data_IF_717888104536
#
_entry.id   IF_717888104536
#
_cell.length_a   1.000
_cell.length_b   1.000
_cell.length_c   1.000
_cell.angle_alpha   90.00
_cell.angle_beta   90.00
_cell.angle_gamma   90.00
#
_symmetry.space_group_name_H-M   'P 1'
#
loop_
_entity.id
_entity.type
_entity.pdbx_description
1 polymer ?
#
# COMPACT_ATOMS: atom_id res chain seq x y z
N UNK A 1 -23.90 40.71 8.39
CA UNK A 1 -22.80 40.10 8.92
C UNK A 1 -23.28 38.46 8.55
N UNK A 2 -22.59 37.77 7.49
CA UNK A 2 -22.92 36.15 7.24
C UNK A 2 -21.77 35.43 7.55
N UNK A 3 -21.89 34.60 8.33
CA UNK A 3 -20.49 34.05 8.63
C UNK A 3 -19.97 33.26 7.93
N UNK A 4 -18.50 33.41 7.33
CA UNK A 4 -18.00 32.44 6.15
C UNK A 4 -17.37 31.33 7.44
N UNK A 5 -18.47 30.50 7.54
CA UNK A 5 -17.65 29.36 7.62
C UNK A 5 -16.40 28.80 7.03
N UNK A 6 -15.24 28.68 7.30
CA UNK A 6 -14.31 28.10 7.25
C UNK A 6 -14.36 26.66 6.96
N UNK A 7 -14.12 26.15 5.87
CA UNK A 7 -14.57 24.16 5.97
C UNK A 7 -13.21 23.94 6.13
N UNK A 8 -13.27 23.70 7.04
CA UNK A 8 -11.99 23.23 8.11
C UNK A 8 -11.86 21.76 7.46
N UNK A 9 -11.01 21.20 6.45
CA UNK A 9 -10.95 19.84 6.24
C UNK A 9 -10.19 19.22 7.52
N UNK A 10 -10.50 18.14 7.99
CA UNK A 10 -10.00 17.48 9.10
C UNK A 10 -8.56 16.76 8.48
N UNK A 11 -7.75 16.80 9.48
CA UNK A 11 -6.70 15.42 9.16
C UNK A 11 -6.85 14.04 8.79
N UNK A 12 -7.87 13.62 9.31
CA UNK A 12 -8.07 12.45 8.49
C UNK A 12 -8.87 12.07 7.49
N UNK A 13 -9.67 13.26 6.95
CA UNK A 13 -9.91 13.28 5.31
C UNK A 13 -8.90 13.94 4.65
N UNK A 14 -8.04 14.74 4.64
CA UNK A 14 -6.59 14.76 4.29
C UNK A 14 -5.54 13.81 4.16
N UNK A 15 -5.44 12.54 5.07
CA UNK A 15 -4.78 11.34 4.94
C UNK A 15 -5.39 10.53 4.09
N UNK A 16 -7.04 10.25 4.27
CA UNK A 16 -8.01 9.56 2.90
C UNK A 16 -7.55 9.92 1.45
N UNK A 17 -7.72 11.31 1.69
CA UNK A 17 -7.37 12.12 -0.11
C UNK A 17 -6.18 11.69 -0.42
N UNK A 18 -5.11 11.56 0.22
CA UNK A 18 -3.74 11.17 0.09
C UNK A 18 -3.63 10.02 -0.47
N UNK A 19 -4.32 9.16 0.60
CA UNK A 19 -4.05 7.27 0.63
C UNK A 19 -5.04 7.39 -1.22
N UNK A 20 -5.52 7.64 -1.50
CA UNK A 20 -6.85 8.07 -3.24
C UNK A 20 -5.57 8.16 -3.88
N UNK A 21 -5.09 9.24 -4.02
CA UNK A 21 -4.30 10.23 -4.84
C UNK A 21 -3.43 8.76 -5.04
N UNK A 22 -2.72 8.55 -4.01
CA UNK A 22 -1.11 7.26 -4.03
C UNK A 22 -2.01 6.43 -4.71
N UNK A 23 -3.08 5.41 -4.42
CA UNK A 23 -3.68 4.17 -5.24
C UNK A 23 -3.81 4.46 -6.65
N UNK A 24 -4.54 5.69 -6.75
CA UNK A 24 -4.86 6.03 -8.11
C UNK A 24 -3.40 6.21 -9.10
N UNK A 25 -2.22 6.90 -8.51
CA UNK A 25 -0.58 6.90 -9.29
C UNK A 25 -0.21 6.02 -9.68
N UNK A 26 -0.18 4.60 -8.70
CA UNK A 26 0.13 3.50 -9.05
C UNK A 26 -0.34 3.05 -9.55
N UNK A 27 -1.89 2.35 -9.29
CA UNK A 27 -2.90 2.11 -10.52
C UNK A 27 -2.26 2.14 -11.81
N UNK A 28 -2.50 3.37 -12.14
CA UNK A 28 -1.78 4.01 -13.36
C UNK A 28 -0.77 3.75 -13.75
N UNK A 29 0.40 4.50 -12.93
CA UNK A 29 1.77 4.65 -13.46
C UNK A 29 2.51 3.37 -14.23
N UNK A 30 1.33 2.19 -13.01
CA UNK A 30 2.73 0.53 -12.82
C UNK A 30 1.33 -0.07 -12.99
N UNK A 31 0.88 -0.51 -12.94
CA UNK A 31 -0.10 -1.71 -13.20
C UNK A 31 -0.93 -1.46 -14.60
N UNK A 32 -0.82 0.03 -14.92
CA UNK A 32 -2.10 0.14 -16.15
C UNK A 32 -1.36 0.42 -17.06
N UNK A 33 0.05 1.21 -17.25
CA UNK A 33 0.81 1.04 -18.29
C UNK A 33 1.74 -0.19 -18.39
N UNK A 34 1.70 -1.21 -17.41
CA UNK A 34 2.46 -2.67 -17.60
C UNK A 34 1.28 -3.24 -18.55
N UNK A 35 0.25 -3.25 -18.38
CA UNK A 35 -1.25 -3.56 -19.47
C UNK A 35 -1.19 -2.96 -20.45
N UNK A 36 -0.47 -1.69 -20.84
CA UNK A 36 -0.81 -0.90 -21.88
C UNK A 36 0.65 -0.16 -22.21
N UNK A 37 1.78 -0.55 -22.63
CA UNK A 37 3.00 0.16 -22.65
C UNK A 37 3.05 1.63 -23.65
N UNK A 38 2.41 1.61 -24.38
CA UNK A 38 2.12 2.66 -25.13
C UNK A 38 2.01 4.29 -24.37
N UNK A 39 0.88 3.75 -22.88
CA UNK A 39 0.69 4.97 -22.23
C UNK A 39 2.02 5.89 -21.68
N UNK A 40 2.14 6.82 -21.12
CA UNK A 40 2.87 7.85 -21.07
C UNK A 40 2.77 7.56 -19.34
N UNK A 41 4.23 8.59 -18.69
CA UNK A 41 3.57 8.32 -17.24
C UNK A 41 3.36 9.56 -17.05
N UNK A 42 2.08 10.04 -15.98
CA UNK A 42 1.61 10.62 -15.34
C UNK A 42 1.93 11.53 -14.28
N UNK A 43 2.80 12.69 -14.27
CA UNK A 43 3.40 13.19 -13.31
C UNK A 43 1.76 13.85 -12.10
N UNK A 44 2.31 13.73 -10.69
CA UNK A 44 1.42 14.46 -10.27
C UNK A 44 0.24 15.35 -9.89
N UNK A 45 0.51 16.50 -11.08
CA UNK A 45 0.08 17.50 -11.72
C UNK A 45 -1.27 17.18 -12.38
N UNK A 46 -1.27 15.95 -13.13
CA UNK A 46 -2.08 15.44 -14.25
C UNK A 46 -3.35 14.25 -13.60
N UNK A 47 -2.68 13.87 -12.57
CA UNK A 47 -3.51 13.32 -11.24
C UNK A 47 -4.72 14.60 -10.79
N UNK A 48 -3.85 15.79 -10.23
CA UNK A 48 -4.63 16.70 -9.26
C UNK A 48 -5.82 17.11 -10.37
N UNK A 49 -4.81 17.37 -11.64
CA UNK A 49 -6.01 18.05 -12.42
C UNK A 49 -7.38 17.21 -13.25
N UNK A 50 -6.87 16.13 -13.43
CA UNK A 50 -8.21 14.76 -13.38
C UNK A 50 -9.31 14.65 -12.34
N UNK A 51 -8.57 14.87 -11.06
CA UNK A 51 -9.61 14.75 -9.56
C UNK A 51 -10.39 16.11 -9.73
N UNK A 52 -9.87 17.20 -10.09
CA UNK A 52 -10.52 18.24 -10.13
C UNK A 52 -11.96 18.52 -10.95
N UNK A 53 -11.56 17.80 -11.64
CA UNK A 53 -12.52 17.26 -12.91
C UNK A 53 -13.97 16.47 -12.15
N UNK A 54 -13.51 15.58 -12.03
CA UNK A 54 -14.03 14.43 -11.17
C UNK A 54 -14.96 14.58 -10.53
N UNK A 55 -14.32 15.08 -9.03
CA UNK A 55 -15.13 15.48 -7.55
C UNK A 55 -15.25 16.55 -7.14
N UNK A 56 -16.46 17.22 -7.04
CA UNK A 56 -17.02 18.21 -7.15
C UNK A 56 -16.37 19.30 -5.72
N UNK A 57 -16.80 20.69 -5.67
CA UNK A 57 -16.59 21.95 -5.15
C UNK A 57 -15.85 21.63 -3.78
N UNK A 58 -16.11 20.16 -2.84
CA UNK A 58 -15.24 19.87 -1.70
C UNK A 58 -13.63 19.71 -2.18
N UNK A 59 -13.04 18.88 -3.34
CA UNK A 59 -11.96 18.40 -3.74
C UNK A 59 -11.41 19.67 -4.44
N UNK A 60 -12.12 20.34 -5.24
CA UNK A 60 -11.34 21.29 -5.75
C UNK A 60 -11.34 22.63 -4.77
N UNK A 61 -11.87 22.59 -3.69
CA UNK A 61 -11.40 23.64 -2.18
C UNK A 61 -10.10 23.38 -1.87
N UNK A 62 -10.00 21.77 -1.60
CA UNK A 62 -8.75 21.25 -1.18
C UNK A 62 -7.62 21.77 -1.99
N UNK A 63 -7.79 21.34 -3.39
CA UNK A 63 -6.60 21.74 -4.00
C UNK A 63 -6.22 23.21 -4.26
N UNK A 64 -7.09 23.68 -4.25
CA UNK A 64 -7.41 25.72 -4.22
C UNK A 64 -7.14 26.05 -2.93
N UNK A 65 -7.07 25.25 -1.74
CA UNK A 65 -6.40 25.66 -0.75
C UNK A 65 -4.27 24.90 -0.47
N UNK A 66 -4.44 24.19 -0.88
CA UNK A 66 -3.30 23.69 -1.81
C UNK A 66 -2.26 24.52 -1.91
N UNK A 67 -2.62 25.07 -3.52
CA UNK A 67 -2.69 26.05 -4.29
C UNK A 67 -2.17 27.37 -3.67
N UNK A 68 -2.53 28.15 -2.76
CA UNK A 68 -3.08 29.20 -2.40
C UNK A 68 -1.66 29.01 -0.92
N UNK A 69 -1.55 28.50 -0.54
CA UNK A 69 -0.31 27.94 0.52
C UNK A 69 0.71 27.52 -0.49
N UNK A 70 0.39 27.35 -1.46
CA UNK A 70 2.23 26.83 -2.20
C UNK A 70 2.58 28.44 -2.43
N UNK A 71 1.82 28.96 -3.27
CA UNK A 71 2.07 30.55 -4.08
C UNK A 71 2.33 31.59 -2.73
N UNK A 72 1.17 31.63 -1.51
CA UNK A 72 1.58 32.96 -0.80
C UNK A 72 2.78 32.51 0.08
N UNK A 73 3.59 31.91 -0.05
CA UNK A 73 5.28 31.73 0.82
C UNK A 73 6.35 31.32 0.35
N UNK A 74 6.71 32.81 0.36
CA UNK A 74 8.19 33.35 -0.06
C UNK A 74 8.91 32.49 0.67
N UNK A 75 9.80 31.60 -0.65
CA UNK A 75 11.00 30.79 -0.30
C UNK A 75 10.85 29.77 1.05
N UNK A 76 10.33 28.34 0.89
CA UNK A 76 9.98 27.48 1.30
C UNK A 76 8.11 27.49 1.84
N UNK A 77 7.60 26.99 0.38
CA UNK A 77 6.13 26.64 0.20
C UNK A 77 6.33 24.81 0.99
N UNK A 78 6.00 24.44 2.21
CA UNK A 78 5.48 23.32 2.92
C UNK A 78 4.95 22.91 2.23
N UNK A 79 5.46 21.87 0.78
CA UNK A 79 4.41 20.90 0.05
C UNK A 79 3.62 20.21 1.12
N UNK A 80 2.09 20.20 0.53
CA UNK A 80 0.83 19.66 1.00
C UNK A 80 0.68 18.13 1.64
N UNK A 81 0.58 17.33 2.68
CA UNK A 81 0.59 15.90 2.47
C UNK A 81 0.29 15.18 1.34
N UNK A 82 -0.63 15.92 0.67
CA UNK A 82 -1.00 14.57 -0.56
C UNK A 82 -0.39 15.20 -1.72
N UNK A 83 0.59 16.17 -2.08
CA UNK A 83 1.39 16.32 -2.76
C UNK A 83 2.59 15.89 -2.76
N UNK A 84 3.02 15.30 -1.23
CA UNK A 84 4.16 14.61 -0.73
C UNK A 84 4.06 13.24 -1.20
N UNK A 85 2.58 12.85 -1.05
CA UNK A 85 2.20 11.50 -1.21
C UNK A 85 2.16 11.01 -2.51
N UNK A 86 1.67 12.52 -3.30
CA UNK A 86 1.88 11.78 -5.03
C UNK A 86 3.18 12.28 -5.37
N UNK A 87 4.21 13.03 -5.33
CA UNK A 87 5.24 12.44 -5.69
C UNK A 87 6.39 11.33 -5.06
N UNK A 88 6.23 10.67 -4.18
CA UNK A 88 6.51 9.24 -3.23
C UNK A 88 5.86 8.31 -4.10
N UNK A 89 4.38 8.25 -4.71
CA UNK A 89 4.09 7.39 -5.06
C UNK A 89 4.41 7.12 -6.47
N UNK A 90 4.29 8.77 -7.27
CA UNK A 90 5.15 8.24 -8.28
C UNK A 90 6.63 7.90 -8.32
N UNK A 91 7.86 8.49 -7.86
CA UNK A 91 8.81 7.52 -7.40
C UNK A 91 8.89 5.74 -7.38
N UNK A 92 7.92 5.62 -6.18
CA UNK A 92 7.56 4.33 -6.48
C UNK A 92 7.10 3.70 -7.96
N UNK A 93 6.31 4.17 -8.64
CA UNK A 93 5.64 3.29 -9.40
C UNK A 93 7.17 3.69 -10.91
N UNK A 94 7.63 4.66 -10.69
CA UNK A 94 9.12 4.88 -11.73
C UNK A 94 10.00 3.38 -11.25
N UNK A 95 10.35 3.17 -9.84
CA UNK A 95 11.81 2.32 -9.92
C UNK A 95 10.64 0.84 -9.64
N UNK A 96 9.41 0.63 -9.44
CA UNK A 96 8.79 -0.39 -10.17
C UNK A 96 8.87 -0.79 -11.26
N UNK A 97 9.14 -0.24 -12.43
CA UNK A 97 9.10 0.08 -13.52
C UNK A 97 8.73 -0.86 -14.52
N UNK A 98 7.09 -0.29 -15.05
CA UNK A 98 6.22 -0.60 -15.74
C UNK A 98 6.66 -1.81 -17.36
N UNK A 99 7.64 -1.06 -17.45
CA UNK A 99 8.55 -2.30 -18.67
C UNK A 99 8.92 -3.48 -18.78
N UNK A 100 9.21 -3.92 -17.30
CA UNK A 100 9.48 -4.41 -16.79
C UNK A 100 8.94 -5.57 -16.24
N UNK A 101 8.88 -7.46 -16.94
CA UNK A 101 8.14 -8.38 -16.02
C UNK A 101 7.88 -8.24 -14.27
N UNK A 102 9.06 -8.13 -13.51
CA UNK A 102 9.16 -8.04 -11.83
C UNK A 102 10.35 -7.16 -11.92
N UNK A 103 10.06 -6.21 -10.81
CA UNK A 103 11.04 -5.37 -9.82
C UNK A 103 12.52 -5.81 -9.39
N UNK A 104 13.61 -6.01 -9.64
CA UNK A 104 14.97 -5.90 -9.13
C UNK A 104 14.73 -5.90 -7.70
N UNK A 105 14.81 -6.62 -7.01
CA UNK A 105 14.73 -6.03 -5.52
C UNK A 105 15.55 -6.82 -4.78
N UNK A 106 17.03 -7.60 -5.14
CA UNK A 106 17.65 -7.94 -4.71
C UNK A 106 18.58 -6.38 -3.58
N UNK A 107 18.88 -5.74 -4.08
CA UNK A 107 19.57 -4.75 -2.81
C UNK A 107 18.46 -3.75 -2.14
N UNK A 108 17.00 -4.23 -2.36
CA UNK A 108 15.41 -3.27 -1.70
C UNK A 108 15.68 -3.51 -0.43
N UNK A 109 16.05 -2.72 1.03
CA UNK A 109 15.36 -2.98 2.16
C UNK A 109 14.37 -3.26 2.36
N UNK A 110 13.97 -4.61 3.83
CA UNK A 110 12.64 -4.80 3.69
C UNK A 110 12.01 -3.70 4.46
N UNK A 111 10.96 -3.12 4.35
CA UNK A 111 10.32 -2.03 5.40
C UNK A 111 8.78 -2.86 5.56
N UNK A 112 8.41 -3.94 5.58
CA UNK A 112 7.07 -5.10 5.36
C UNK A 112 7.18 -6.04 5.89
N UNK A 113 6.42 -6.75 6.21
CA UNK A 113 6.33 -8.29 6.42
C UNK A 113 4.90 -8.42 6.06
N UNK A 114 4.20 -9.62 5.06
CA UNK A 114 3.34 -9.84 4.99
C UNK A 114 3.35 -11.90 5.20
N UNK A 115 2.22 -12.20 5.25
CA UNK A 115 1.73 -13.46 5.43
C UNK A 115 0.83 -13.90 4.79
N UNK A 116 0.88 -14.69 3.99
CA UNK A 116 -0.06 -15.54 2.81
C UNK A 116 -0.31 -16.89 4.15
N UNK A 117 -1.29 -17.00 5.01
CA UNK A 117 -1.91 -17.90 5.43
C UNK A 117 -2.80 -18.57 4.61
N UNK A 118 -2.14 -20.16 3.97
CA UNK A 118 -3.06 -21.11 3.63
C UNK A 118 -3.86 -22.58 4.14
N UNK A 119 -4.59 -22.14 3.66
CA UNK A 119 -5.37 -23.99 4.40
C UNK A 119 -4.68 -25.36 4.20
N UNK A 120 -5.30 -26.44 4.70
CA UNK A 120 -3.83 -27.32 4.56
C UNK A 120 -4.41 -28.34 3.33
N UNK A 121 -5.12 -27.57 2.51
CA UNK A 121 -5.02 -28.02 0.80
C UNK A 121 -4.27 -27.15 0.18
N UNK A 122 -3.78 -26.23 0.52
CA UNK A 122 -2.94 -25.12 0.13
C UNK A 122 -4.00 -24.82 -1.54
N UNK A 123 -4.97 -25.10 -1.41
CA UNK A 123 -5.96 -24.12 -2.58
C UNK A 123 -6.69 -23.14 -2.20
N UNK A 124 -6.33 -22.85 -0.77
CA UNK A 124 -7.41 -21.44 -0.44
C UNK A 124 -6.49 -20.85 0.53
N UNK A 125 -6.49 -19.93 0.97
CA UNK A 125 -5.68 -18.63 1.48
C UNK A 125 -7.11 -17.79 1.98
N UNK A 126 -6.59 -17.16 3.42
CA UNK A 126 -7.15 -15.97 4.39
C UNK A 126 -6.80 -14.47 3.58
N UNK A 127 -7.89 -13.63 3.61
CA UNK A 127 -7.98 -12.68 3.19
C UNK A 127 -8.89 -11.81 4.16
N UNK A 128 -8.90 -10.33 4.59
CA UNK A 128 -8.95 -9.28 5.22
C UNK A 128 -10.10 -8.60 4.24
N UNK A 129 -11.32 -8.52 4.01
CA UNK A 129 -11.95 -7.00 3.95
C UNK A 129 -12.96 -6.33 4.78
N UNK A 130 -12.22 -6.20 5.48
CA UNK A 130 -12.78 -5.19 6.65
C UNK A 130 -13.00 -3.62 6.41
N UNK A 131 -13.79 -3.10 7.65
CA UNK A 131 -13.72 -2.07 7.54
C UNK A 131 -12.34 -0.85 7.89
N UNK A 132 -11.42 -1.56 8.33
CA UNK A 132 -10.50 -0.99 8.54
C UNK A 132 -9.46 -1.28 7.14
N UNK A 133 -10.04 -2.19 5.91
CA UNK A 133 -9.18 -2.01 4.74
C UNK A 133 -9.86 -1.06 3.96
N UNK A 134 -10.89 0.00 4.67
CA UNK A 134 -12.21 1.06 4.08
C UNK A 134 -12.39 0.11 2.57
N UNK A 135 -12.82 -1.05 2.70
CA UNK A 135 -13.14 -1.88 1.70
C UNK A 135 -12.51 -2.34 0.46
N UNK A 136 -11.09 -2.59 0.67
CA UNK A 136 -9.88 -3.31 -0.50
C UNK A 136 -9.86 -4.92 0.29
N UNK A 137 -9.64 -5.74 -0.12
CA UNK A 137 -8.89 -6.96 -0.24
C UNK A 137 -7.49 -6.86 -0.16
N UNK A 138 -7.20 -7.40 1.10
CA UNK A 138 -5.20 -7.35 1.99
C UNK A 138 -4.98 -8.83 2.60
N UNK A 139 -3.71 -9.11 2.64
CA UNK A 139 -3.50 -10.20 2.88
C UNK A 139 -2.94 -9.54 4.50
N UNK A 140 -2.78 -10.24 5.48
CA UNK A 140 -2.22 -9.52 6.61
C UNK A 140 -0.73 -9.26 6.39
N UNK A 141 -0.72 -7.99 6.51
CA UNK A 141 0.75 -7.19 6.72
C UNK A 141 0.54 -6.28 7.89
N UNK A 142 2.22 -5.99 7.95
CA UNK A 142 2.56 -4.93 8.93
C UNK A 142 4.07 -4.56 8.72
N UNK A 143 3.88 -3.34 8.89
CA UNK A 143 5.01 -2.02 8.41
C UNK A 143 6.28 -2.35 9.58
N UNK A 144 7.13 -2.49 9.35
CA UNK A 144 7.90 -2.57 9.99
C UNK A 144 8.95 -1.04 10.48
N UNK A 145 8.98 -1.13 12.29
CA UNK A 145 9.36 0.47 12.62
C UNK A 145 10.62 0.42 12.27
N UNK A 146 11.37 1.88 10.90
CA UNK A 146 12.78 1.81 10.85
C UNK A 146 12.59 2.00 9.78
N UNK A 147 11.93 1.81 8.80
CA UNK A 147 12.15 1.90 7.42
C UNK A 147 11.24 3.17 6.88
N UNK A 148 10.06 3.43 7.33
CA UNK A 148 9.86 4.83 7.38
C UNK A 148 10.89 6.10 7.24
N UNK A 149 11.24 6.20 6.52
CA UNK A 149 12.13 7.62 5.91
C UNK A 149 10.51 9.00 6.64
N UNK A 150 11.08 9.49 7.40
CA UNK A 150 9.99 10.41 7.42
C UNK A 150 8.73 10.25 8.09
N UNK A 151 7.78 9.98 9.17
CA UNK A 151 7.43 10.78 9.54
C UNK A 151 7.69 10.97 11.07
N UNK A 152 7.20 12.25 11.92
CA UNK A 152 7.25 12.56 13.12
C UNK A 152 6.16 12.19 13.92
N UNK A 153 5.71 11.61 14.90
CA UNK A 153 5.90 12.02 16.36
C UNK A 153 4.91 11.06 17.19
N UNK A 154 5.84 10.22 18.02
CA UNK A 154 5.68 9.80 19.60
C UNK A 154 6.42 10.86 20.76
N UNK A 155 6.00 11.90 21.68
CA UNK A 155 5.69 12.45 22.79
C UNK A 155 7.30 11.77 23.35
N UNK A 156 8.30 11.57 23.05
CA UNK A 156 9.35 11.92 24.74
C UNK A 156 10.15 12.75 25.34
N UNK A 157 10.05 13.04 26.71
CA UNK A 157 10.62 14.02 27.28
C UNK A 157 12.14 13.98 26.78
N UNK A 158 12.61 15.69 25.96
CA UNK A 158 13.80 16.15 26.30
C UNK A 158 14.92 16.11 27.20
N UNK A 159 15.90 15.29 26.90
CA UNK A 159 17.02 14.98 27.95
C UNK A 159 17.71 13.63 27.34
N UNK A 160 18.63 13.65 26.11
CA UNK A 160 19.58 12.92 26.04
C UNK A 160 20.20 13.41 24.65
N UNK A 161 21.22 14.27 24.90
CA UNK A 161 22.26 14.25 23.17
C UNK A 161 23.20 12.90 23.33
N UNK A 162 22.88 12.22 22.49
CA UNK A 162 24.08 11.12 22.17
C UNK A 162 24.24 11.12 20.73
N UNK A 163 26.14 11.59 20.01
CA UNK A 163 25.92 11.83 19.00
C UNK A 163 26.01 10.38 18.05
N UNK A 164 25.54 10.12 17.02
CA UNK A 164 25.50 8.86 16.14
C UNK A 164 25.05 9.23 14.85
N UNK A 165 25.94 10.06 13.90
CA UNK A 165 25.39 10.32 12.61
C UNK A 165 25.48 8.78 11.82
N UNK A 166 24.60 8.00 11.60
CA UNK A 166 24.95 6.70 10.85
C UNK A 166 23.78 6.31 10.46
N UNK A 167 23.26 6.39 9.05
CA UNK A 167 22.64 5.96 8.00
C UNK A 167 22.47 4.00 8.34
N UNK A 168 22.15 3.43 9.41
CA UNK A 168 21.79 2.35 8.92
C UNK A 168 20.19 1.95 9.61
N UNK A 169 19.81 1.39 8.25
CA UNK A 169 18.27 0.91 8.33
C UNK A 169 18.70 -0.27 9.42
N UNK A 170 17.39 -0.34 10.67
CA UNK A 170 17.76 -1.95 11.42
C UNK A 170 17.40 -3.18 10.26
N UNK A 171 18.24 -3.57 10.55
CA UNK A 171 18.68 -4.86 9.64
C UNK A 171 18.39 -5.84 10.27
N UNK A 172 16.76 -6.02 10.19
CA UNK A 172 15.99 -7.07 11.39
C UNK A 172 16.78 -8.17 10.98
N UNK A 173 17.00 -9.41 11.85
CA UNK A 173 16.69 -10.48 11.10
C UNK A 173 15.87 -11.49 10.83
N UNK A 174 16.41 -12.48 9.95
CA UNK A 174 15.05 -12.87 9.75
C UNK A 174 13.99 -14.02 10.83
N UNK A 175 14.54 -14.44 11.74
CA UNK A 175 13.78 -14.45 13.13
C UNK A 175 12.87 -13.77 13.83
N UNK A 176 13.73 -12.03 13.96
CA UNK A 176 12.78 -10.88 14.09
C UNK A 176 11.43 -10.40 13.36
N UNK A 177 12.06 -10.92 11.65
CA UNK A 177 10.80 -10.73 10.86
C UNK A 177 9.55 -11.67 10.82
N UNK A 178 9.74 -12.70 11.36
CA UNK A 178 8.81 -13.93 11.61
C UNK A 178 8.32 -13.91 12.60
N UNK A 179 9.09 -13.21 13.62
CA UNK A 179 8.24 -12.76 14.90
C UNK A 179 7.61 -12.05 14.60
N UNK A 180 7.26 -10.70 14.23
CA UNK A 180 6.61 -9.80 13.64
C UNK A 180 5.42 -10.33 12.76
N UNK A 181 5.71 -11.31 12.02
CA UNK A 181 4.50 -11.87 11.02
C UNK A 181 3.49 -12.78 11.54
N UNK A 182 4.05 -13.74 12.67
CA UNK A 182 3.61 -13.67 13.29
C UNK A 182 2.63 -13.51 14.49
N UNK A 183 3.40 -12.73 14.99
CA UNK A 183 2.64 -11.78 16.36
C UNK A 183 0.98 -10.74 15.06
N UNK A 184 1.27 -10.55 14.15
CA UNK A 184 0.01 -9.69 13.19
C UNK A 184 -0.81 -10.90 12.91
N UNK A 185 -0.56 -11.74 12.85
CA UNK A 185 -1.67 -13.15 12.30
C UNK A 185 -2.69 -13.35 13.83
N UNK A 186 -1.77 -13.18 15.20
CA UNK A 186 -1.94 -14.08 16.09
C UNK A 186 -2.70 -12.64 16.35
N UNK A 187 -2.79 -11.52 16.57
CA UNK A 187 -3.66 -10.23 16.89
C UNK A 187 -5.10 -10.41 15.67
N UNK A 188 -4.93 -10.67 14.48
CA UNK A 188 -5.96 -10.77 13.49
C UNK A 188 -6.68 -11.70 13.67
N UNK A 189 -6.19 -12.53 14.22
CA UNK A 189 -7.23 -14.18 13.85
C UNK A 189 -6.78 -15.07 15.18
N UNK A 190 -6.63 -14.15 16.54
CA UNK A 190 -6.62 -15.08 17.59
C UNK A 190 -5.82 -16.73 17.40
N UNK A 191 -5.09 -17.00 16.55
CA UNK A 191 -4.53 -18.15 15.85
C UNK A 191 -3.41 -18.01 16.76
N UNK A 192 -2.78 -19.31 17.60
CA UNK A 192 -1.48 -19.60 18.28
C UNK A 192 -1.01 -19.75 17.25
N UNK A 193 0.39 -19.57 17.81
CA UNK A 193 1.83 -19.72 16.54
C UNK A 193 2.01 -21.67 16.28
N UNK A 194 1.71 -21.82 17.36
CA UNK A 194 1.62 -23.55 17.46
C UNK A 194 0.92 -24.06 16.65
N UNK A 195 -0.18 -23.48 15.88
CA UNK A 195 -0.92 -23.65 14.93
C UNK A 195 -0.30 -23.59 13.74
N UNK A 196 0.30 -22.79 13.39
CA UNK A 196 0.97 -22.16 12.18
C UNK A 196 2.31 -22.72 11.86
N UNK A 197 2.49 -23.79 10.80
CA UNK A 197 3.25 -24.48 10.03
C UNK A 197 3.89 -23.56 9.14
N UNK A 198 5.06 -22.94 8.67
CA UNK A 198 5.78 -22.30 7.67
C UNK A 198 6.16 -22.95 6.51
N UNK A 199 5.94 -22.87 5.58
CA UNK A 199 5.46 -23.53 4.38
C UNK A 199 7.16 -23.25 3.18
N UNK A 200 7.27 -22.09 3.20
CA UNK A 200 8.11 -21.14 2.67
C UNK A 200 8.06 -19.44 3.00
N UNK A 201 9.19 -18.57 2.29
CA UNK A 201 9.92 -17.73 2.51
C UNK A 201 9.87 -16.98 0.71
N UNK A 202 9.41 -15.78 0.25
CA UNK A 202 9.55 -15.61 -0.65
C UNK A 202 9.93 -13.90 -0.23
N UNK A 203 10.21 -13.14 -1.27
CA UNK A 203 10.06 -11.31 -1.55
C UNK A 203 8.93 -10.62 -2.42
N UNK A 204 8.34 -9.65 -2.18
CA UNK A 204 8.02 -9.11 -3.17
C UNK A 204 7.61 -7.80 -3.07
N UNK A 205 7.73 -7.10 -3.68
CA UNK A 205 7.43 -5.30 -3.84
C UNK A 205 6.69 -4.74 -3.06
N UNK A 206 7.20 -3.73 -2.30
CA UNK A 206 6.55 -2.82 -1.16
C UNK A 206 5.76 -1.58 -1.86
N UNK A 207 4.18 -1.55 -1.94
CA UNK A 207 3.44 -0.47 -2.77
C UNK A 207 3.70 0.80 -1.37
N UNK A 208 4.16 0.81 -0.47
CA UNK A 208 4.33 1.94 0.59
C UNK A 208 5.54 2.96 0.65
N UNK A 209 6.58 2.56 -0.08
CA UNK A 209 7.89 3.33 0.03
C UNK A 209 8.75 2.87 -1.69
N UNK A 210 9.57 3.59 -1.85
CA UNK A 210 10.43 3.59 -2.96
C UNK A 210 11.61 2.41 -2.41
N UNK A 211 11.82 1.87 -3.75
CA UNK A 211 12.68 0.43 -3.58
C UNK A 211 12.70 -0.62 -2.82
N UNK A 212 11.40 -0.50 -1.99
CA UNK A 212 11.43 -1.30 -0.52
C UNK A 212 10.78 -2.78 -0.94
N UNK A 213 11.32 -3.52 0.06
CA UNK A 213 10.63 -4.70 -0.51
C UNK A 213 9.70 -5.27 1.05
N UNK A 214 8.98 -6.01 0.69
CA UNK A 214 8.49 -7.33 1.72
C UNK A 214 8.41 -8.22 1.56
N UNK A 215 8.84 -8.57 2.79
CA UNK A 215 9.34 -9.82 3.32
C UNK A 215 8.04 -10.78 3.36
N UNK A 216 8.18 -11.83 2.99
CA UNK A 216 6.37 -12.66 2.70
C UNK A 216 6.72 -14.01 3.02
N UNK A 217 5.72 -14.21 4.19
CA UNK A 217 6.09 -15.65 4.69
C UNK A 217 4.67 -16.66 4.39
N UNK A 218 5.00 -17.82 3.84
CA UNK A 218 3.93 -18.71 3.40
C UNK A 218 3.66 -19.39 4.43
N UNK A 219 2.59 -19.56 5.06
CA UNK A 219 1.68 -20.41 6.02
C UNK A 219 0.99 -21.16 5.91
N UNK A 220 1.29 -22.34 6.54
CA UNK A 220 0.00 -23.08 6.47
C UNK A 220 -0.89 -23.00 7.75
N UNK A 221 -2.05 -22.75 8.25
CA UNK A 221 -3.01 -22.73 9.42
C UNK A 221 -4.01 -23.93 9.65
N UNK A 222 -3.82 -24.26 10.67
CA UNK A 222 -4.82 -25.43 11.38
C UNK A 222 -6.14 -25.23 11.35
N UNK A 223 -7.37 -25.98 11.10
CA UNK A 223 -8.15 -25.27 11.06
C UNK A 223 -9.20 -25.09 12.40
N UNK A 224 -8.98 -23.94 13.35
CA UNK A 224 -9.11 -23.55 14.34
C UNK A 224 -9.93 -22.25 14.53
N UNK A 225 -10.55 -21.54 13.54
CA UNK A 225 -10.86 -20.42 12.68
C UNK A 225 -11.90 -19.61 13.91
N UNK A 226 -11.44 -18.78 14.50
CA UNK A 226 -12.64 -17.73 15.23
C UNK A 226 -11.72 -16.08 14.40
N UNK A 227 -12.06 -15.87 13.81
CA UNK A 227 -11.61 -14.53 13.01
C UNK A 227 -12.48 -13.81 12.25
N UNK A 228 -12.30 -12.67 11.86
CA UNK A 228 -12.85 -12.06 10.85
C UNK A 228 -12.73 -12.09 9.37
N UNK A 229 -12.11 -12.72 8.84
CA UNK A 229 -11.14 -13.24 7.70
C UNK A 229 -12.10 -14.15 6.59
N UNK A 230 -11.87 -13.83 5.41
CA UNK A 230 -12.45 -14.69 4.94
C UNK A 230 -11.62 -15.50 3.90
N UNK A 231 -12.13 -16.75 3.64
CA UNK A 231 -11.63 -18.11 3.00
C UNK A 231 -11.87 -17.91 1.55
N UNK A 232 -10.65 -17.62 0.51
CA UNK A 232 -10.61 -17.25 -0.74
C UNK A 232 -10.10 -18.93 -1.31
N UNK A 233 -10.40 -19.27 -2.75
CA UNK A 233 -9.73 -19.85 -3.46
C UNK A 233 -8.49 -19.26 -4.08
N UNK A 234 -7.58 -19.90 -4.07
CA UNK A 234 -6.32 -19.58 -4.96
C UNK A 234 -7.00 -19.03 -6.67
N UNK A 235 -7.72 -19.49 -6.93
CA UNK A 235 -8.00 -19.29 -8.59
C UNK A 235 -9.00 -18.41 -8.00
N UNK A 236 -9.82 -18.17 -7.24
CA UNK A 236 -11.08 -16.96 -7.81
C UNK A 236 -10.26 -15.45 -7.56
N UNK A 237 -9.57 -15.89 -6.51
CA UNK A 237 -8.28 -14.94 -6.37
C UNK A 237 -7.61 -14.14 -7.01
N UNK A 238 -6.46 -14.79 -7.87
CA UNK A 238 -6.42 -14.89 -9.16
C UNK A 238 -6.77 -13.96 -10.17
N UNK A 239 -8.38 -14.79 -10.28
CA UNK A 239 -8.89 -14.53 -11.08
C UNK A 239 -9.66 -13.13 -11.35
N UNK A 240 -10.02 -12.98 -10.23
CA UNK A 240 -10.51 -11.34 -9.47
C UNK A 240 -9.35 -10.22 -9.57
N UNK A 241 -8.22 -10.52 -9.62
CA UNK A 241 -6.90 -9.82 -10.18
C UNK A 241 -6.78 -9.71 -12.04
N UNK A 242 -7.20 -10.54 -12.21
CA UNK A 242 -7.04 -10.22 -13.84
C UNK A 242 -8.35 -9.73 -14.32
N UNK A 243 -7.26 -8.94 -15.45
CA UNK A 243 -8.63 -7.89 -16.44
C UNK A 243 -7.92 -6.59 -16.47
N UNK A 244 -8.41 -5.95 -17.11
CA UNK A 244 -8.28 -4.24 -17.06
C UNK A 244 -8.64 -3.94 -15.92
N UNK A 245 -7.53 -2.79 -15.25
CA UNK A 245 -7.90 -2.02 -14.86
C UNK A 245 -9.21 -0.75 -14.68
N UNK A 246 -9.61 -0.56 -15.91
CA UNK A 246 -10.51 0.39 -16.56
C UNK A 246 -11.11 -0.46 -17.43
N UNK A 247 -12.54 -0.02 -17.78
CA UNK A 247 -13.17 -0.01 -19.06
C UNK A 247 -13.72 1.33 -19.81
N UNK A 248 -13.45 1.29 -21.07
CA UNK A 248 -13.23 1.93 -22.20
C UNK A 248 -15.00 2.43 -22.13
N UNK A 249 -15.73 2.42 -21.29
CA UNK A 249 -17.07 2.91 -21.79
C UNK A 249 -17.37 4.41 -21.51
N UNK A 250 -18.47 4.68 -22.40
CA UNK A 250 -18.31 6.33 -22.46
C UNK A 250 -18.24 7.34 -21.15
N UNK A 251 -18.42 6.81 -20.22
CA UNK A 251 -17.71 6.95 -19.04
C UNK A 251 -16.90 6.32 -18.45
N UNK A 252 -15.49 6.65 -18.52
CA UNK A 252 -15.00 5.35 -17.90
C UNK A 252 -14.63 4.75 -16.45
N UNK A 253 -15.22 3.42 -15.97
CA UNK A 253 -14.98 3.16 -15.09
C UNK A 253 -13.64 2.08 -14.32
N UNK A 254 -13.61 2.37 -13.10
CA UNK A 254 -12.30 1.42 -12.55
C UNK A 254 -13.42 0.01 -12.48
N UNK A 255 -13.07 -1.53 -12.65
CA UNK A 255 -13.36 -2.36 -12.37
C UNK A 255 -12.83 -3.41 -11.37
N UNK A 256 -13.38 -4.20 -11.00
CA UNK A 256 -13.20 -4.92 -9.25
C UNK A 256 -11.71 -5.04 -9.02
N UNK A 257 -10.97 -5.02 -9.90
CA UNK A 257 -9.42 -5.43 -9.60
C UNK A 257 -8.75 -4.23 -9.01
N UNK A 258 -9.34 -3.01 -8.82
CA UNK A 258 -8.98 -1.85 -8.24
C UNK A 258 -8.90 -1.69 -6.47
N UNK A 259 -10.32 -2.91 -6.30
CA UNK A 259 -10.56 -3.61 -4.43
C UNK A 259 -9.42 -4.65 -4.77
N UNK A 260 -8.96 -5.13 -5.26
CA UNK A 260 -7.32 -6.09 -4.44
C UNK A 260 -6.10 -5.25 -4.56
N UNK A 261 -6.05 -3.88 -4.95
CA UNK A 261 -4.67 -3.22 -4.82
C UNK A 261 -3.79 -3.86 -4.34
N UNK A 262 -4.08 -3.73 -2.37
CA UNK A 262 -3.07 -4.44 -1.66
C UNK A 262 -2.78 -6.03 -1.78
N UNK A 263 -3.40 -6.95 -3.10
CA UNK A 263 -2.99 -7.95 -3.22
C UNK A 263 -2.23 -8.16 -4.21
N UNK A 264 -2.20 -7.28 -5.25
CA UNK A 264 -1.46 -7.02 -6.36
C UNK A 264 -0.03 -7.45 -6.57
N UNK A 265 0.91 -6.91 -5.49
CA UNK A 265 2.16 -7.50 -5.21
C UNK A 265 2.70 -9.33 -5.13
N UNK A 266 1.54 -9.57 -4.68
CA UNK A 266 1.58 -11.16 -4.43
C UNK A 266 0.90 -12.24 -5.42
N UNK A 267 0.48 -11.33 -6.63
CA UNK A 267 -0.20 -11.82 -7.46
C UNK A 267 1.08 -13.21 -8.16
N UNK A 268 2.08 -12.78 -8.47
CA UNK A 268 2.83 -13.96 -9.14
C UNK A 268 3.13 -15.26 -8.08
N UNK A 269 3.62 -14.55 -6.80
CA UNK A 269 3.59 -15.20 -5.84
C UNK A 269 2.08 -16.51 -5.39
N UNK A 270 0.74 -16.12 -5.60
CA UNK A 270 -0.20 -16.86 -5.68
C UNK A 270 -0.71 -17.76 -6.15
N UNK A 271 0.36 -17.06 -7.60
CA UNK A 271 0.12 -18.10 -8.81
C UNK A 271 1.09 -18.63 -9.48
N UNK A 272 2.15 -19.22 -8.68
CA UNK A 272 2.95 -19.99 -8.15
C UNK A 272 2.81 -21.27 -7.46
N UNK A 273 2.02 -20.42 -6.69
CA UNK A 273 1.64 -21.51 -5.25
C UNK A 273 0.28 -22.30 -5.95
N UNK A 274 -0.70 -21.69 -6.57
CA UNK A 274 -1.69 -22.87 -7.45
C UNK A 274 -1.22 -23.37 -8.16
N UNK A 275 -0.24 -23.67 -9.00
CA UNK A 275 0.64 -24.79 -9.62
C UNK A 275 1.87 -25.43 -8.73
N UNK A 276 1.86 -25.61 -7.42
CA UNK A 276 2.46 -26.41 -7.11
C UNK A 276 1.33 -27.27 -6.62
#
# INVERSE_FOLDING_TARGET
GAAQGERYVTPDKQRAVAQQIHTAIILYNYYHRKMSPQLAFADPEQFFECASLSVGEDLLAYLSMVHEHENNSGKHAKLSITHKVALQACEIAEQLDASKHSPEMALWPISKVAVLLLDPTKKKCLVDYSANTKGIWSIIEKELDGAAGNSHSTNQPAGQESTAKGIVGASHSPFMLQRQAYSEVERRTGMKVSNLHLLDETMAYSLSNEKAATKVFIVEYEPTMKGSLEEISLEDLISSMTGPLFVNDPFPKTTSVVEYYHILPYKEILSELLHR
#
